data_IF_259309112767
#
_entry.id   IF_259309112767
#
_cell.length_a   1.000
_cell.length_b   1.000
_cell.length_c   1.000
_cell.angle_alpha   90.00
_cell.angle_beta   90.00
_cell.angle_gamma   90.00
#
_symmetry.space_group_name_H-M   'P 1'
#
loop_
_entity.id
_entity.type
_entity.pdbx_description
1 polymer ?
#
# COMPACT_ATOMS: atom_id res chain seq x y z
N UNK A 1 -28.34 26.40 5.46
CA UNK A 1 -28.49 24.48 5.39
C UNK A 1 -26.59 24.35 4.14
N UNK A 2 -25.93 25.28 4.33
CA UNK A 2 -24.61 25.85 3.48
C UNK A 2 -23.40 25.31 3.89
N UNK A 3 -23.12 25.61 5.30
CA UNK A 3 -21.99 25.31 6.01
C UNK A 3 -21.28 24.14 6.10
N UNK A 4 -22.24 22.43 5.35
CA UNK A 4 -22.24 21.15 5.81
C UNK A 4 -21.23 21.08 3.95
N UNK A 5 -21.57 21.81 3.28
CA UNK A 5 -20.89 21.25 1.93
C UNK A 5 -19.03 22.32 2.04
N UNK A 6 -19.11 23.39 2.77
CA UNK A 6 -18.08 23.88 2.72
C UNK A 6 -17.42 23.20 3.20
N UNK A 7 -17.56 22.01 4.80
CA UNK A 7 -16.40 21.36 5.23
C UNK A 7 -15.97 19.91 4.61
N UNK A 8 -17.28 19.24 3.96
CA UNK A 8 -17.02 18.56 3.21
C UNK A 8 -16.56 18.39 2.34
N UNK A 9 -16.01 19.54 0.97
CA UNK A 9 -15.37 19.98 0.03
C UNK A 9 -13.90 19.26 0.38
N UNK A 10 -13.38 20.76 0.96
CA UNK A 10 -12.08 20.03 2.10
C UNK A 10 -11.79 18.79 2.65
N UNK A 11 -12.25 17.84 3.12
CA UNK A 11 -12.25 16.97 3.89
C UNK A 11 -12.14 15.68 2.43
N UNK A 12 -13.11 15.87 1.43
CA UNK A 12 -13.05 15.09 0.22
C UNK A 12 -11.89 15.24 -0.76
N UNK A 13 -11.15 16.28 -0.38
CA UNK A 13 -10.09 16.61 -1.13
C UNK A 13 -8.46 16.16 -0.26
N UNK A 14 -8.39 16.23 0.55
CA UNK A 14 -7.66 15.47 1.65
C UNK A 14 -7.51 14.03 1.74
N UNK A 15 -9.32 13.35 1.26
CA UNK A 15 -9.26 11.76 0.83
C UNK A 15 -8.55 11.45 -0.07
N UNK A 16 -8.88 11.99 -0.90
CA UNK A 16 -7.81 11.65 -2.73
C UNK A 16 -7.01 12.08 -2.73
N UNK A 17 -6.21 13.25 -1.88
CA UNK A 17 -4.69 13.36 -1.86
C UNK A 17 -4.33 12.34 -0.86
N UNK A 18 -4.83 11.94 0.02
CA UNK A 18 -4.42 11.06 0.66
C UNK A 18 -4.05 9.06 -0.13
N UNK A 19 -5.04 8.92 -0.39
CA UNK A 19 -5.38 7.95 -1.14
C UNK A 19 -4.11 8.63 -2.65
N UNK A 20 -4.10 9.39 -3.34
CA UNK A 20 -3.01 9.30 -3.77
C UNK A 20 -1.56 9.03 -3.51
N UNK A 21 -1.22 9.81 -2.77
CA UNK A 21 0.43 9.58 -1.19
C UNK A 21 0.20 8.16 -1.58
N UNK A 22 -1.08 7.35 -1.13
CA UNK A 22 -1.07 5.75 -0.51
C UNK A 22 -0.39 4.98 -1.57
N UNK A 23 -1.33 5.17 -2.65
CA UNK A 23 -0.68 4.65 -3.80
C UNK A 23 0.39 5.13 -4.39
N UNK A 24 1.12 6.50 -4.55
CA UNK A 24 2.13 6.42 -4.70
C UNK A 24 3.55 5.40 -4.16
N UNK A 25 3.39 5.75 -2.60
CA UNK A 25 4.06 5.08 -1.86
C UNK A 25 4.13 3.29 -2.28
N UNK A 26 2.94 2.74 -2.21
CA UNK A 26 2.61 1.40 -2.59
C UNK A 26 3.58 1.21 -3.98
N UNK A 27 3.27 1.87 -4.83
CA UNK A 27 3.90 1.37 -6.33
C UNK A 27 5.88 1.81 -6.31
N UNK A 28 5.87 2.84 -5.78
CA UNK A 28 7.58 3.03 -5.23
C UNK A 28 8.38 2.70 -4.23
N UNK A 29 7.30 2.19 -3.10
CA UNK A 29 7.76 1.47 -1.63
C UNK A 29 8.32 -0.28 -1.75
N UNK A 30 8.13 -0.60 -3.60
CA UNK A 30 8.93 -1.89 -4.08
C UNK A 30 8.26 -3.40 -2.96
N UNK A 31 6.92 -3.69 -2.76
CA UNK A 31 6.04 -4.09 -2.62
C UNK A 31 6.62 -5.72 -3.27
N UNK A 32 6.60 -5.94 -4.12
CA UNK A 32 7.49 -7.08 -4.70
C UNK A 32 9.01 -7.33 -4.16
N UNK A 33 9.88 -6.61 -3.63
CA UNK A 33 11.19 -7.12 -2.98
C UNK A 33 10.61 -8.20 -1.75
N UNK A 34 9.52 -8.07 -1.12
CA UNK A 34 9.49 -9.14 0.02
C UNK A 34 9.17 -10.45 -0.55
N UNK A 35 8.24 -10.20 -1.58
CA UNK A 35 7.98 -11.47 -2.36
C UNK A 35 8.46 -12.54 -2.66
N UNK A 36 9.89 -11.51 -3.18
CA UNK A 36 10.98 -12.42 -3.34
C UNK A 36 11.51 -13.27 -2.48
N UNK A 37 11.94 -13.04 -1.18
CA UNK A 37 12.26 -13.55 -0.12
C UNK A 37 11.01 -14.97 0.51
N UNK A 38 9.76 -14.14 0.40
CA UNK A 38 8.70 -15.54 0.74
C UNK A 38 8.85 -16.53 -0.37
N UNK A 39 9.24 -16.18 -1.83
CA UNK A 39 9.49 -17.33 -2.83
C UNK A 39 10.34 -18.52 -2.90
N UNK A 40 11.65 -17.28 -2.39
CA UNK A 40 12.90 -18.38 -1.71
C UNK A 40 12.57 -19.36 -0.29
N UNK A 41 12.12 -18.78 0.34
CA UNK A 41 12.09 -19.39 1.81
C UNK A 41 10.90 -20.79 1.31
N UNK A 42 10.37 -20.86 0.45
CA UNK A 42 9.37 -22.41 0.00
C UNK A 42 10.03 -23.24 -0.73
N UNK A 43 11.18 -22.38 -2.12
CA UNK A 43 12.00 -23.28 -2.36
C UNK A 43 13.28 -24.05 -1.86
N UNK A 44 13.75 -23.27 -1.32
CA UNK A 44 14.83 -24.35 0.17
C UNK A 44 14.53 -24.84 1.01
N UNK A 45 12.92 -24.92 1.61
CA UNK A 45 12.88 -25.49 2.27
C UNK A 45 12.92 -26.79 2.03
N UNK A 46 13.07 -27.63 1.24
CA UNK A 46 12.88 -29.03 1.02
C UNK A 46 14.21 -29.60 0.80
N UNK A 47 15.40 -29.04 1.22
CA UNK A 47 17.22 -29.14 1.19
C UNK A 47 17.24 -29.64 2.72
N UNK A 48 16.48 -29.75 3.85
CA UNK A 48 17.24 -29.84 4.89
C UNK A 48 16.44 -31.52 5.74
N UNK A 49 16.06 -32.64 5.03
CA UNK A 49 15.62 -33.18 5.80
C UNK A 49 16.88 -34.24 5.64
N UNK A 50 17.33 -34.66 6.41
CA UNK A 50 18.40 -35.61 6.96
C UNK A 50 18.25 -37.22 6.48
#
# INVERSE_FOLDING_TARGET
>A
MEASLFLLLPISLLLVILIGVAFWWAIFSGQFDNTNQAAESILHDNDTDS
#
